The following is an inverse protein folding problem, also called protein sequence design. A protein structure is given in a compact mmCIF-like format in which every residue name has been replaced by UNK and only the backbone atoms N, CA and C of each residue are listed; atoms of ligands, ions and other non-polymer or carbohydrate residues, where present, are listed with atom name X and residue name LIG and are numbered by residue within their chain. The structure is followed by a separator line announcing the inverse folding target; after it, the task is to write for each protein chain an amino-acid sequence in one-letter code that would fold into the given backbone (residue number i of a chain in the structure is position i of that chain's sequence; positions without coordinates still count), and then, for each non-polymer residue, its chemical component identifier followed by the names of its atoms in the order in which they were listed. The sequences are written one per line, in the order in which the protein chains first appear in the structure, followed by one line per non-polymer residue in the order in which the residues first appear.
data_IF_692489931566
#
_entry.id   IF_692489931566
#
_cell.length_a   1.000
_cell.length_b   1.000
_cell.length_c   1.000
_cell.angle_alpha   90.00
_cell.angle_beta   90.00
_cell.angle_gamma   90.00
#
_symmetry.space_group_name_H-M   'P 1'
#
loop_
_entity.id
_entity.type
_entity.pdbx_description
1 polymer ?
#
# COMPACT_ATOMS: atom_id res chain seq x y z
N UNK A 1 -15.26 -35.43 -55.17
CA UNK A 1 -14.45 -35.46 -54.50
C UNK A 1 -14.02 -34.15 -54.36
N UNK A 2 -15.32 -33.57 -52.88
CA UNK A 2 -14.55 -32.01 -52.22
C UNK A 2 -13.80 -32.09 -51.19
N UNK A 3 -13.18 -31.78 -51.10
CA UNK A 3 -11.98 -31.39 -49.86
C UNK A 3 -12.99 -30.15 -49.05
N UNK A 4 -12.77 -31.08 -48.02
CA UNK A 4 -13.59 -30.36 -46.60
C UNK A 4 -12.14 -30.01 -46.07
N UNK A 5 -12.67 -28.30 -45.94
CA UNK A 5 -11.68 -27.58 -44.83
C UNK A 5 -12.48 -27.36 -43.62
N UNK A 6 -12.30 -28.02 -42.68
CA UNK A 6 -12.10 -27.53 -41.29
C UNK A 6 -11.47 -26.04 -41.23
N UNK A 7 -12.73 -25.72 -40.39
CA UNK A 7 -12.45 -24.17 -40.20
C UNK A 7 -11.71 -23.88 -38.51
N UNK A 8 -10.76 -24.11 -38.44
CA UNK A 8 -10.22 -24.06 -36.75
C UNK A 8 -11.10 -23.08 -36.10
N UNK A 9 -12.01 -23.64 -35.71
CA UNK A 9 -12.84 -22.46 -34.80
C UNK A 9 -11.85 -21.57 -33.34
N UNK A 10 -11.55 -20.67 -33.96
CA UNK A 10 -10.85 -19.74 -32.40
C UNK A 10 -12.01 -19.53 -31.84
N UNK A 11 -11.56 -20.48 -30.28
CA UNK A 11 -12.12 -20.28 -29.39
C UNK A 11 -11.46 -19.22 -28.90
N UNK A 12 -12.98 -18.04 -28.54
CA UNK A 12 -12.82 -16.85 -27.77
C UNK A 12 -11.97 -17.10 -26.62
N UNK A 13 -11.38 -16.37 -26.19
CA UNK A 13 -10.56 -15.88 -25.04
C UNK A 13 -11.03 -16.28 -24.08
N UNK A 14 -10.90 -16.60 -22.81
CA UNK A 14 -11.61 -16.87 -21.88
C UNK A 14 -11.86 -15.78 -21.35
N UNK A 15 -13.37 -15.28 -20.58
CA UNK A 15 -13.45 -14.16 -19.88
C UNK A 15 -12.91 -13.70 -18.92
N UNK A 16 -12.09 -12.13 -19.27
CA UNK A 16 -10.87 -12.10 -18.57
C UNK A 16 -11.35 -11.94 -16.92
N UNK A 17 -10.21 -12.54 -16.66
CA UNK A 17 -10.05 -12.31 -15.10
C UNK A 17 -10.53 -13.20 -14.08
N UNK A 18 -11.77 -14.24 -14.01
CA UNK A 18 -12.01 -14.61 -12.85
C UNK A 18 -11.54 -15.55 -11.70
N UNK A 19 -9.93 -16.10 -12.53
CA UNK A 19 -9.30 -16.81 -12.15
C UNK A 19 -8.01 -16.57 -11.12
N UNK A 20 -7.82 -15.09 -12.28
CA UNK A 20 -6.24 -14.52 -11.49
C UNK A 20 -7.09 -14.36 -9.98
N UNK A 21 -5.73 -14.69 -9.08
CA UNK A 21 -5.68 -14.08 -7.59
C UNK A 21 -5.10 -12.98 -7.38
N UNK A 22 -5.81 -11.81 -6.70
CA UNK A 22 -5.53 -10.66 -6.39
C UNK A 22 -5.15 -10.71 -5.02
N UNK A 23 -3.35 -10.54 -4.87
CA UNK A 23 -2.63 -10.08 -3.06
C UNK A 23 -2.18 -8.68 -3.24
N UNK A 24 -3.15 -8.52 -2.13
CA UNK A 24 -2.58 -6.84 -1.35
C UNK A 24 -1.45 -7.65 -0.67
N UNK A 25 -0.27 -6.38 -0.62
CA UNK A 25 0.47 -6.36 0.21
C UNK A 25 -0.12 -5.94 1.36
N UNK A 26 0.36 -6.27 2.59
CA UNK A 26 -0.22 -5.44 3.86
C UNK A 26 0.68 -5.13 4.83
N UNK A 27 0.81 -3.88 5.44
CA UNK A 27 1.58 -3.18 6.63
C UNK A 27 1.38 -3.28 7.74
N UNK A 28 1.59 -4.14 9.14
CA UNK A 28 1.23 -4.28 10.25
C UNK A 28 1.76 -3.04 11.15
N UNK A 29 1.59 -1.68 10.82
CA UNK A 29 2.67 -0.60 11.82
C UNK A 29 0.96 0.05 12.51
N UNK A 30 -0.29 -0.09 11.84
CA UNK A 30 -1.27 0.51 12.54
C UNK A 30 -1.33 0.26 13.72
N UNK A 31 -0.79 -0.39 15.20
CA UNK A 31 -0.74 -0.37 16.11
C UNK A 31 0.69 0.76 17.12
N UNK A 32 0.76 0.44 18.39
CA UNK A 32 1.77 0.96 19.25
C UNK A 32 3.06 -0.10 18.73
N UNK A 33 3.73 -0.28 19.16
CA UNK A 33 4.65 -0.66 20.09
C UNK A 33 5.53 -0.06 20.97
N UNK A 34 6.38 -1.10 21.65
CA UNK A 34 7.70 -0.59 22.74
C UNK A 34 8.93 0.19 21.88
N UNK A 35 8.92 -0.92 20.43
CA UNK A 35 10.35 -0.31 19.76
C UNK A 35 9.89 1.32 19.09
N UNK A 36 8.49 1.43 18.69
CA UNK A 36 8.17 2.64 18.09
C UNK A 36 8.09 3.99 19.46
N UNK A 37 7.72 3.40 20.26
CA UNK A 37 7.17 4.27 21.50
C UNK A 37 8.57 4.90 21.87
N UNK A 38 9.46 3.82 21.75
CA UNK A 38 11.04 4.62 22.27
C UNK A 38 12.07 5.61 21.27
N UNK A 39 11.54 4.93 20.45
CA UNK A 39 11.98 5.56 18.68
C UNK A 39 11.46 7.30 18.40
N UNK A 40 10.40 7.26 18.77
CA UNK A 40 9.19 7.74 17.83
C UNK A 40 8.73 8.78 18.77
N UNK A 41 8.24 8.05 20.33
CA UNK A 41 7.46 8.60 21.27
C UNK A 41 6.35 7.66 21.36
N UNK A 42 5.65 7.89 22.87
CA UNK A 42 5.01 7.15 23.18
C UNK A 42 3.54 6.95 22.61
N UNK A 43 2.97 5.96 22.26
CA UNK A 43 1.47 5.87 21.09
C UNK A 43 1.68 6.60 19.79
N UNK A 44 2.92 6.19 19.03
CA UNK A 44 3.31 6.47 17.72
C UNK A 44 2.78 5.36 17.18
N UNK A 45 1.93 5.74 16.47
CA UNK A 45 1.82 4.55 14.70
C UNK A 45 2.08 5.30 13.18
N UNK A 46 1.55 4.75 12.76
CA UNK A 46 1.91 5.08 10.90
C UNK A 46 1.13 6.20 10.85
N UNK A 47 -0.38 6.50 11.60
CA UNK A 47 -1.27 7.41 11.76
C UNK A 47 -0.48 8.91 11.84
N UNK A 48 0.65 8.75 12.92
CA UNK A 48 1.39 9.77 13.11
C UNK A 48 1.63 10.54 11.55
N UNK A 49 2.52 9.82 11.15
CA UNK A 49 2.98 10.36 10.03
C UNK A 49 1.78 10.67 8.71
N UNK A 50 0.67 10.15 8.58
CA UNK A 50 -0.01 10.21 7.59
C UNK A 50 -1.13 11.98 8.22
N UNK A 51 -1.43 12.07 8.99
CA UNK A 51 -2.00 13.11 9.52
C UNK A 51 -1.55 14.37 9.79
N UNK A 52 0.24 14.19 9.66
CA UNK A 52 1.15 15.45 9.85
C UNK A 52 1.33 15.84 8.52
N UNK A 53 1.35 15.15 7.21
CA UNK A 53 1.07 15.13 5.91
C UNK A 53 0.67 16.86 5.29
N UNK A 54 1.50 17.49 4.49
CA UNK A 54 1.27 18.79 3.81
C UNK A 54 0.98 18.96 2.47
N UNK A 55 0.18 19.47 2.51
CA UNK A 55 0.22 19.66 0.67
C UNK A 55 1.18 20.30 0.12
N UNK A 56 1.96 20.10 -0.85
CA UNK A 56 3.37 20.34 -1.44
C UNK A 56 3.24 21.51 -2.40
N UNK A 57 2.13 21.45 -3.17
CA UNK A 57 1.48 22.22 -4.41
C UNK A 57 -0.10 22.46 -4.62
N UNK A 58 -0.14 23.19 -5.27
CA UNK A 58 -1.64 23.45 -5.45
C UNK A 58 -2.91 22.06 -6.03
N UNK A 59 -3.30 21.63 -5.27
CA UNK A 59 -4.14 20.25 -6.27
C UNK A 59 -3.44 19.22 -5.15
N UNK A 60 -2.63 19.38 -4.62
CA UNK A 60 -1.66 18.03 -4.05
C UNK A 60 -3.00 17.21 -2.75
N UNK A 61 -3.01 16.12 -3.05
CA UNK A 61 -4.12 15.84 -2.12
C UNK A 61 -3.01 14.92 -0.72
N UNK A 62 -3.07 15.98 0.15
CA UNK A 62 -2.37 15.58 2.02
C UNK A 62 -3.05 16.19 2.47
N UNK A 63 -3.57 16.21 3.99
CA UNK A 63 -3.18 14.30 4.36
C UNK A 63 -4.28 13.52 3.63
N UNK A 64 -4.06 12.27 3.51
CA UNK A 64 -4.80 11.37 2.73
C UNK A 64 -5.54 10.88 3.95
N UNK A 65 -6.92 10.82 4.53
CA UNK A 65 -7.97 10.42 5.43
C UNK A 65 -7.89 8.96 5.21
N UNK A 66 -8.67 8.40 6.00
CA UNK A 66 -9.43 7.08 5.91
C UNK A 66 -10.82 7.52 6.05
N UNK A 67 -11.41 6.85 5.00
CA UNK A 67 -12.90 6.97 5.38
C UNK A 67 -13.45 5.91 6.24
N UNK A 68 -14.23 4.89 5.80
CA UNK A 68 -14.80 3.58 6.30
C UNK A 68 -14.41 2.59 7.42
N UNK A 69 -12.86 2.78 7.23
CA UNK A 69 -12.14 1.99 8.63
C UNK A 69 -11.71 2.72 9.59
N UNK A 70 -11.47 4.23 9.29
CA UNK A 70 -11.41 5.11 10.23
C UNK A 70 -10.03 5.00 10.47
N UNK A 71 -9.23 5.75 11.54
CA UNK A 71 -8.02 5.42 11.91
C UNK A 71 -7.95 4.66 13.13
N UNK A 72 -7.20 3.15 12.15
CA UNK A 72 -8.12 2.26 13.11
C UNK A 72 -6.98 1.57 14.09
N UNK A 73 -6.87 0.38 14.96
CA UNK A 73 -6.36 0.13 15.73
C UNK A 73 -5.78 -1.43 15.13
N UNK A 74 -4.31 -1.81 14.74
CA UNK A 74 -4.73 -3.31 13.88
C UNK A 74 -4.63 -4.19 15.23
N UNK A 75 -4.66 -4.03 16.50
CA UNK A 75 -4.75 -5.15 17.68
C UNK A 75 -6.30 -5.58 18.11
N UNK A 76 -7.25 -4.46 17.47
CA UNK A 76 -8.44 -5.06 17.38
C UNK A 76 -8.57 -5.92 16.29
N UNK A 77 -9.14 -7.12 16.74
CA UNK A 77 -10.48 -8.42 16.33
C UNK A 77 -11.19 -7.99 15.21
N UNK A 78 -11.98 -6.89 15.43
CA UNK A 78 -12.88 -5.87 14.67
C UNK A 78 -12.19 -5.97 13.66
N UNK A 79 -11.34 -4.90 13.62
CA UNK A 79 -10.68 -4.42 12.60
C UNK A 79 -10.32 -5.27 11.42
N UNK A 80 -9.50 -6.74 12.18
CA UNK A 80 -8.71 -6.97 11.00
C UNK A 80 -10.45 -7.87 10.60
N UNK A 81 -10.88 -8.34 10.90
CA UNK A 81 -12.60 -8.87 10.03
C UNK A 81 -13.17 -7.94 9.70
N UNK A 82 -13.20 -6.33 9.60
CA UNK A 82 -13.78 -5.32 9.00
C UNK A 82 -12.81 -5.44 7.54
N UNK A 83 -11.70 -5.25 8.16
CA UNK A 83 -10.55 -5.49 6.55
C UNK A 83 -10.52 -6.48 5.47
N UNK A 84 -10.90 -8.32 6.04
CA UNK A 84 -11.10 -8.79 5.74
C UNK A 84 -12.40 -8.83 4.49
N UNK A 85 -13.29 -8.47 5.41
CA UNK A 85 -14.81 -8.47 4.85
C UNK A 85 -14.55 -7.37 3.68
N UNK A 86 -14.21 -6.32 3.85
CA UNK A 86 -14.20 -5.20 2.57
C UNK A 86 -13.11 -6.05 1.48
N UNK A 87 -12.34 -6.23 1.84
CA UNK A 87 -10.79 -6.78 1.04
C UNK A 87 -11.95 -8.08 -0.18
N UNK A 88 -12.18 -9.20 0.57
CA UNK A 88 -13.17 -10.27 -0.14
C UNK A 88 -14.48 -9.42 -0.74
N UNK A 89 -15.38 -8.59 -0.31
CA UNK A 89 -16.40 -8.09 -1.12
C UNK A 89 -15.99 -7.68 -2.40
N UNK A 90 -14.88 -7.06 -2.45
CA UNK A 90 -14.12 -6.69 -3.70
C UNK A 90 -12.90 -7.20 -4.42
N UNK A 91 -13.46 -7.90 -4.21
CA UNK A 91 -12.26 -9.70 -4.96
C UNK A 91 -10.93 -9.42 -4.40
N UNK A 92 -10.42 -9.08 -3.82
CA UNK A 92 -9.17 -9.73 -2.92
C UNK A 92 -9.36 -10.96 -2.32
N UNK A 93 -7.87 -11.71 -3.04
CA UNK A 93 -8.19 -13.19 -2.55
C UNK A 93 -6.94 -13.71 -1.89
N UNK A 94 -6.48 -12.49 -1.50
CA UNK A 94 -5.28 -12.50 -0.18
C UNK A 94 -4.47 -11.49 -0.08
N UNK A 95 -3.94 -11.55 1.50
CA UNK A 95 -3.07 -10.67 2.12
C UNK A 95 -1.50 -10.91 1.99
N UNK A 96 -0.71 -10.19 1.71
CA UNK A 96 0.64 -10.60 1.43
C UNK A 96 1.73 -9.67 2.60
N UNK A 97 1.54 -10.01 3.88
CA UNK A 97 1.96 -9.02 5.02
C UNK A 97 3.60 -8.85 5.15
N UNK A 98 3.54 -7.56 5.33
CA UNK A 98 5.05 -7.99 5.56
C UNK A 98 5.60 -8.06 7.35
N UNK A 99 6.64 -8.94 7.08
CA UNK A 99 7.39 -9.75 7.96
C UNK A 99 8.58 -9.13 8.65
N UNK A 100 8.82 -8.18 9.46
CA UNK A 100 9.95 -8.43 10.41
C UNK A 100 10.87 -8.90 11.27
N UNK A 101 11.62 -9.49 10.88
CA UNK A 101 12.21 -10.22 11.35
C UNK A 101 14.29 -9.59 11.80
N UNK A 102 14.80 -9.59 13.01
CA UNK A 102 15.82 -9.26 12.86
C UNK A 102 16.51 -10.02 13.88
N UNK A 103 17.59 -10.86 13.61
CA UNK A 103 18.45 -11.83 14.28
C UNK A 103 17.75 -12.59 15.79
N UNK A 104 16.59 -13.10 15.25
CA UNK A 104 15.62 -13.73 16.32
C UNK A 104 14.57 -12.88 16.81
N UNK A 105 15.09 -10.93 16.64
CA UNK A 105 13.97 -10.44 17.39
C UNK A 105 12.68 -10.07 16.47
N UNK A 106 11.22 -10.17 16.63
CA UNK A 106 10.42 -9.89 15.80
C UNK A 106 9.77 -8.78 16.16
N UNK A 107 9.63 -8.12 15.24
CA UNK A 107 8.63 -6.44 15.31
C UNK A 107 7.52 -6.50 14.39
N UNK A 108 5.88 -5.65 14.92
CA UNK A 108 5.03 -5.76 14.77
C UNK A 108 4.21 -6.67 13.91
N UNK A 109 4.40 -8.07 14.82
CA UNK A 109 4.21 -9.31 14.78
C UNK A 109 3.09 -9.28 15.50
N UNK A 110 2.50 -8.85 16.45
CA UNK A 110 0.76 -9.16 16.71
C UNK A 110 0.00 -9.04 15.92
N UNK A 111 -0.62 -8.17 15.02
CA UNK A 111 -1.05 -8.50 13.87
C UNK A 111 -1.03 -9.28 13.15
N UNK A 112 -0.90 -9.92 12.60
CA UNK A 112 0.08 -11.70 12.03
C UNK A 112 -0.08 -12.82 12.92
N UNK A 113 0.25 -12.81 14.06
CA UNK A 113 0.21 -13.53 15.22
C UNK A 113 -1.51 -13.28 15.33
N UNK A 114 -2.42 -12.46 16.16
CA UNK A 114 -3.17 -12.35 16.24
C UNK A 114 -4.19 -12.89 14.60
N UNK A 115 -3.88 -12.76 13.91
CA UNK A 115 -4.81 -13.42 12.91
C UNK A 115 -4.62 -15.10 12.28
N UNK A 116 -3.22 -15.33 12.92
CA UNK A 116 -3.14 -16.65 12.73
C UNK A 116 -3.43 -17.46 13.83
N UNK A 117 -4.20 -16.92 15.05
CA UNK A 117 -4.47 -17.65 15.72
C UNK A 117 -5.84 -17.63 15.90
N UNK A 118 -6.71 -16.72 15.15
CA UNK A 118 -8.26 -16.28 14.57
C UNK A 118 -8.37 -17.24 13.47
N UNK A 119 -9.51 -18.55 13.96
CA UNK A 119 -10.03 -18.79 12.75
C UNK A 119 -10.88 -18.40 11.95
N UNK A 120 -11.40 -17.34 12.53
CA UNK A 120 -12.59 -16.12 11.55
C UNK A 120 -11.61 -15.25 11.02
N UNK A 121 -10.21 -15.07 11.16
CA UNK A 121 -9.66 -14.20 10.20
C UNK A 121 -9.55 -15.04 8.52
N UNK A 122 -10.60 -15.54 7.85
CA UNK A 122 -10.87 -16.43 7.13
C UNK A 122 -9.83 -16.13 5.82
N UNK A 123 -8.73 -15.13 5.46
CA UNK A 123 -8.08 -14.89 4.44
C UNK A 123 -7.01 -15.43 3.81
N UNK A 124 -6.94 -16.20 2.81
CA UNK A 124 -5.14 -16.67 2.72
C UNK A 124 -4.54 -15.22 2.75
N UNK A 125 -3.13 -16.21 3.34
CA UNK A 125 -1.94 -15.00 3.59
C UNK A 125 -1.01 -15.77 3.09
N UNK A 126 0.56 -15.08 2.81
CA UNK A 126 1.66 -15.40 2.95
C UNK A 126 2.42 -13.75 3.51
N UNK A 127 3.88 -14.21 3.40
CA UNK A 127 4.84 -13.73 4.15
C UNK A 127 5.88 -12.71 2.93
N UNK A 128 6.20 -11.41 3.31
CA UNK A 128 7.22 -10.87 2.71
C UNK A 128 8.24 -10.08 3.51
N UNK A 129 9.05 -11.25 3.51
CA UNK A 129 9.72 -10.55 4.29
C UNK A 129 10.98 -9.25 4.31
N UNK A 130 10.53 -8.79 4.67
CA UNK A 130 11.28 -7.15 5.03
C UNK A 130 12.23 -6.89 5.27
N UNK A 131 13.64 -7.58 5.11
CA UNK A 131 14.84 -7.73 5.31
C UNK A 131 15.88 -6.36 5.04
N UNK A 132 15.67 -5.24 5.37
CA UNK A 132 16.65 -3.87 5.56
C UNK A 132 16.49 -3.92 6.79
N UNK A 133 17.53 -2.50 7.19
CA UNK A 133 18.04 -2.09 8.24
C UNK A 133 16.64 -1.41 8.44
N UNK A 134 16.07 -1.23 9.72
CA UNK A 134 15.37 0.07 10.63
C UNK A 134 15.77 1.15 10.86
N UNK A 135 15.55 2.01 10.02
CA UNK A 135 16.07 3.61 9.87
C UNK A 135 14.82 4.82 10.22
N UNK A 136 15.69 5.97 11.03
CA UNK A 136 15.03 6.98 10.55
C UNK A 136 14.40 7.63 9.92
N UNK A 137 14.20 7.11 8.33
CA UNK A 137 14.14 7.90 6.80
C UNK A 137 13.07 9.13 7.28
N UNK A 138 12.09 8.81 8.19
CA UNK A 138 10.72 9.56 8.42
C UNK A 138 11.44 11.09 8.92
N UNK A 139 12.65 11.50 9.20
CA UNK A 139 13.27 12.60 9.63
C UNK A 139 14.21 12.94 8.78
N UNK A 140 14.53 12.53 7.48
CA UNK A 140 16.09 12.59 6.42
C UNK A 140 17.45 12.20 7.08
N UNK A 141 17.31 11.26 8.42
CA UNK A 141 18.49 11.13 8.74
C UNK A 141 18.50 9.37 8.61
N UNK A 142 18.83 9.13 6.93
CA UNK A 142 19.26 7.45 6.33
C UNK A 142 19.98 7.42 7.10
N UNK A 143 20.85 7.42 7.60
CA UNK A 143 22.21 6.59 8.55
C UNK A 143 21.51 6.43 9.80
N UNK A 144 20.66 7.02 10.11
CA UNK A 144 20.63 6.79 11.90
C UNK A 144 19.54 5.09 11.96
N UNK A 145 20.45 4.08 11.85
CA UNK A 145 19.67 2.94 11.80
C UNK A 145 19.42 2.56 13.43
N UNK A 146 18.06 2.05 13.70
CA UNK A 146 17.20 2.09 15.11
C UNK A 146 17.56 0.51 15.18
N UNK A 147 17.32 -0.22 13.83
CA UNK A 147 17.67 -1.97 14.17
C UNK A 147 18.61 -2.67 13.26
N UNK A 148 19.38 -3.08 13.36
CA UNK A 148 20.19 -3.24 12.31
C UNK A 148 19.85 -4.66 12.06
N UNK A 149 19.80 -4.93 10.70
CA UNK A 149 19.77 -6.51 9.54
C UNK A 149 21.10 -6.93 9.65
N UNK A 150 20.93 -8.03 10.58
CA UNK A 150 22.06 -8.57 10.92
C UNK A 150 21.87 -10.23 9.96
N UNK A 151 23.06 -10.88 9.86
CA UNK A 151 23.07 -12.34 9.10
C UNK A 151 24.18 -13.01 10.20
N UNK A 152 23.71 -13.58 11.38
CA UNK A 152 24.79 -14.66 11.95
C UNK A 152 24.56 -15.49 11.67
N UNK A 153 25.37 -16.60 11.28
CA UNK A 153 25.34 -18.43 11.32
C UNK A 153 24.12 -18.79 11.45
N UNK A 154 23.60 -18.33 12.49
CA UNK A 154 22.77 -19.55 13.03
C UNK A 154 21.08 -18.68 12.36
N UNK A 155 21.23 -17.66 11.89
CA UNK A 155 19.69 -17.18 11.45
C UNK A 155 19.04 -17.15 10.61
N UNK A 156 19.63 -18.40 9.38
CA UNK A 156 19.26 -18.84 8.32
C UNK A 156 18.15 -19.99 8.23
N UNK A 157 18.60 -20.60 9.58
CA UNK A 157 17.91 -21.84 10.57
C UNK A 157 17.15 -21.39 11.54
N UNK A 158 17.42 -20.20 12.19
CA UNK A 158 16.15 -19.70 12.85
C UNK A 158 14.63 -18.98 12.50
N UNK A 159 15.24 -18.29 11.27
CA UNK A 159 14.54 -17.33 10.68
C UNK A 159 13.43 -18.84 10.04
N UNK A 160 13.59 -19.50 9.12
CA UNK A 160 13.02 -20.48 8.65
C UNK A 160 12.25 -21.13 9.76
N UNK A 161 12.68 -21.99 10.45
CA UNK A 161 12.05 -22.55 11.62
C UNK A 161 10.72 -21.50 12.19
N UNK A 162 11.26 -20.02 12.04
CA UNK A 162 10.05 -19.28 12.76
C UNK A 162 8.97 -18.86 11.90
N UNK A 163 9.37 -19.59 10.37
CA UNK A 163 8.05 -19.76 9.60
C UNK A 163 7.49 -21.04 9.86
N UNK A 164 7.49 -21.97 9.79
CA UNK A 164 6.92 -23.09 10.21
C UNK A 164 5.16 -23.39 10.35
N UNK A 165 5.40 -22.56 11.89
CA UNK A 165 3.78 -22.31 11.56
C UNK A 165 2.69 -21.43 11.25
N UNK A 166 3.03 -20.86 10.32
CA UNK A 166 2.82 -20.35 9.20
C UNK A 166 2.44 -21.20 8.31
N UNK A 167 3.25 -21.88 7.18
CA UNK A 167 3.07 -22.82 6.44
C UNK A 167 2.26 -23.81 6.37
N UNK A 168 2.08 -24.35 8.25
CA UNK A 168 1.25 -25.01 8.51
C UNK A 168 -0.04 -24.70 8.41
N UNK A 169 -0.24 -23.13 8.41
CA UNK A 169 -1.62 -22.65 8.32
C UNK A 169 -2.23 -23.40 7.16
N UNK A 170 -3.78 -23.70 6.66
CA UNK A 170 -3.92 -23.89 5.31
C UNK A 170 -4.52 -23.01 4.81
N UNK A 171 -4.51 -21.77 5.67
CA UNK A 171 -4.91 -20.18 4.90
C UNK A 171 -3.37 -19.99 3.78
N UNK A 172 -2.30 -20.31 4.22
CA UNK A 172 -1.01 -19.67 3.56
C UNK A 172 -0.84 -20.38 1.88
N UNK A 173 -1.28 -19.44 1.23
CA UNK A 173 -0.85 -19.41 -0.09
C UNK A 173 0.09 -20.11 -0.86
N UNK A 174 0.03 -21.10 -1.45
CA UNK A 174 0.89 -21.77 -2.04
C UNK A 174 1.03 -21.86 -3.37
N UNK A 175 2.11 -22.12 -4.57
CA UNK A 175 2.30 -22.28 -5.47
C UNK A 175 2.63 -23.70 -5.92
N UNK A 176 2.14 -24.22 -6.72
CA UNK A 176 1.85 -25.75 -6.65
C UNK A 176 2.15 -26.52 -5.81
N UNK A 177 1.40 -26.18 -4.66
CA UNK A 177 1.75 -26.82 -3.41
C UNK A 177 2.84 -26.54 -2.15
N UNK A 178 3.99 -25.75 -2.88
CA UNK A 178 4.80 -25.56 -2.51
C UNK A 178 4.31 -23.78 -1.38
N UNK A 179 4.65 -23.62 -0.01
CA UNK A 179 4.51 -22.18 0.84
C UNK A 179 5.41 -21.04 -0.08
N UNK A 180 4.79 -19.92 -0.81
CA UNK A 180 5.39 -18.84 -0.70
C UNK A 180 5.78 -17.73 -0.13
N UNK A 181 7.59 -17.75 -0.04
CA UNK A 181 8.07 -16.67 0.86
C UNK A 181 8.60 -16.08 -0.23
N UNK A 182 8.20 -14.36 0.09
CA UNK A 182 8.83 -13.50 -0.51
C UNK A 182 9.78 -13.15 0.19
N UNK A 183 10.81 -12.47 -0.13
CA UNK A 183 12.34 -11.85 0.12
C UNK A 183 12.38 -10.74 -0.39
N UNK A 184 12.45 -9.07 -0.38
CA UNK A 184 12.12 -7.83 -0.22
C UNK A 184 13.68 -7.39 -0.98
N UNK A 185 14.56 -7.50 0.08
CA UNK A 185 16.23 -7.59 -0.80
C UNK A 185 17.19 -8.54 -0.60
N UNK A 186 16.74 -10.05 -1.46
CA UNK A 186 17.52 -10.70 -1.44
C UNK A 186 19.23 -10.47 -1.75
N UNK A 187 19.59 -9.32 -2.35
CA UNK A 187 20.48 -8.86 -2.50
C UNK A 187 21.22 -8.40 -1.45
N UNK A 188 20.49 -7.99 -0.09
CA UNK A 188 21.01 -8.07 1.49
C UNK A 188 21.47 -9.35 1.86
N UNK A 189 21.48 -10.56 1.80
CA UNK A 189 21.45 -11.79 2.11
C UNK A 189 23.21 -11.89 1.51
N UNK A 190 24.37 -12.14 2.36
CA UNK A 190 25.75 -12.83 2.20
C UNK A 190 25.80 -13.72 1.85
N UNK A 191 24.60 -14.58 1.20
CA UNK A 191 24.81 -15.55 -0.01
C UNK A 191 23.78 -16.70 0.30
N UNK A 192 23.26 -15.48 -1.04
CA UNK A 192 21.42 -16.20 -0.77
C UNK A 192 21.06 -17.30 -1.21
N UNK A 193 21.98 -18.19 -2.27
CA UNK A 193 22.25 -19.31 -2.76
C UNK A 193 22.07 -20.44 -1.70
N UNK A 194 23.37 -20.47 -0.85
CA UNK A 194 23.40 -20.92 0.76
C UNK A 194 22.20 -20.45 1.70
N UNK A 195 22.02 -19.91 1.72
CA UNK A 195 20.34 -19.48 2.42
C UNK A 195 19.16 -19.99 1.88
N UNK A 196 19.18 -19.95 0.61
CA UNK A 196 17.71 -20.74 0.00
C UNK A 196 18.04 -22.32 0.25
N UNK A 197 19.35 -22.70 -0.31
CA UNK A 197 19.43 -24.54 0.53
C UNK A 197 19.20 -24.93 1.48
N UNK A 198 19.66 -24.05 2.52
CA UNK A 198 19.48 -23.94 3.80
C UNK A 198 17.56 -24.28 3.95
N UNK A 199 17.41 -23.22 3.78
CA UNK A 199 15.63 -22.90 4.05
C UNK A 199 14.83 -24.48 3.03
N UNK A 200 15.11 -24.87 1.85
CA UNK A 200 14.58 -25.74 1.52
C UNK A 200 14.75 -27.25 1.95
N UNK A 201 16.14 -27.28 2.90
CA UNK A 201 16.36 -28.67 3.25
C UNK A 201 15.36 -28.49 4.32
N UNK A 202 15.73 -27.35 5.43
CA UNK A 202 14.91 -27.55 6.56
C UNK A 202 13.17 -27.52 6.59
N UNK A 203 12.80 -27.02 5.74
CA UNK A 203 11.29 -26.96 5.23
C UNK A 203 10.98 -28.87 4.65
N UNK A 204 11.96 -29.50 4.14
CA UNK A 204 11.98 -30.90 3.83
C UNK A 204 11.92 -31.57 5.22
N UNK A 205 12.70 -31.16 5.79
CA UNK A 205 12.62 -32.00 7.12
C UNK A 205 11.22 -31.58 7.72
N UNK A 206 10.68 -30.38 8.21
CA UNK A 206 9.57 -30.11 8.61
C UNK A 206 8.63 -31.04 7.78
N UNK A 207 8.54 -31.42 6.76
CA UNK A 207 7.37 -32.10 5.99
C UNK A 207 6.75 -31.49 5.04
N UNK A 208 7.96 -29.96 4.35
CA UNK A 208 7.44 -29.50 3.49
C UNK A 208 8.05 -30.05 2.08
N UNK A 209 7.75 -30.57 0.84
CA UNK A 209 8.74 -31.15 -0.16
C UNK A 209 9.95 -29.84 -0.48
N UNK A 210 8.44 -28.94 -0.83
CA UNK A 210 9.44 -27.86 -1.48
C UNK A 210 8.97 -26.70 -0.79
N UNK A 211 9.60 -25.66 -1.14
CA UNK A 211 9.58 -24.25 -0.73
C UNK A 211 9.22 -23.16 -2.25
N UNK A 212 8.70 -21.89 -2.55
CA UNK A 212 8.68 -21.63 -3.27
C UNK A 212 9.25 -20.13 -2.62
N UNK A 213 10.42 -19.86 -3.33
CA UNK A 213 11.35 -18.67 -2.73
C UNK A 213 10.83 -17.58 -4.20
N UNK A 214 10.29 -16.35 -3.70
CA UNK A 214 10.01 -15.09 -4.73
C UNK A 214 11.24 -14.29 -4.09
N UNK A 215 11.64 -13.71 -5.01
CA UNK A 215 12.96 -12.10 -5.48
C UNK A 215 11.62 -10.70 -5.51
N UNK A 216 11.58 -9.97 -4.60
CA UNK A 216 11.25 -9.16 -4.85
C UNK A 216 11.79 -7.98 -5.48
N UNK A 217 11.51 -7.55 -6.80
CA UNK A 217 12.17 -6.79 -7.91
C UNK A 217 12.33 -5.27 -7.80
N UNK A 218 13.38 -5.23 -6.42
CA UNK A 218 13.22 -3.95 -6.03
C UNK A 218 15.13 -3.08 -6.06
N UNK A 219 14.52 -1.79 -5.96
CA UNK A 219 16.08 -1.46 -5.82
C UNK A 219 17.43 -1.60 -7.25
N UNK A 220 16.73 -1.69 -8.21
CA UNK A 220 17.74 -1.76 -9.18
C UNK A 220 17.82 -3.89 -9.48
N UNK A 221 17.38 -4.44 -8.42
CA UNK A 221 17.30 -5.69 -8.76
C UNK A 221 16.39 -6.24 -9.66
N UNK A 222 16.50 -7.12 -11.10
CA UNK A 222 15.50 -7.36 -11.97
C UNK A 222 15.63 -8.73 -12.41
N UNK A 223 15.78 -9.54 -11.30
CA UNK A 223 16.22 -10.91 -11.60
C UNK A 223 16.56 -11.86 -10.61
N UNK A 224 15.92 -12.62 -10.36
CA UNK A 224 15.91 -13.76 -9.24
C UNK A 224 16.80 -14.66 -9.22
N UNK A 225 16.93 -15.14 -10.60
CA UNK A 225 18.06 -16.27 -10.68
C UNK A 225 19.25 -16.42 -10.10
N UNK A 226 19.96 -15.03 -9.55
CA UNK A 226 20.76 -15.10 -9.10
C UNK A 226 21.41 -15.87 -7.67
N UNK A 227 20.24 -15.53 -7.13
CA UNK A 227 19.61 -15.83 -5.75
C UNK A 227 19.41 -17.56 -5.54
N UNK A 228 19.53 -17.79 -6.28
CA UNK A 228 18.52 -19.25 -6.66
C UNK A 228 17.16 -19.17 -6.05
N UNK A 229 16.48 -18.49 -6.20
CA UNK A 229 14.87 -18.39 -5.91
C UNK A 229 14.36 -18.87 -7.23
N UNK A 230 12.88 -19.45 -6.98
CA UNK A 230 11.92 -20.21 -8.35
C UNK A 230 11.27 -18.99 -8.99
N UNK A 231 11.10 -17.84 -8.19
CA UNK A 231 10.63 -16.43 -9.20
C UNK A 231 10.84 -14.88 -8.33
N UNK A 232 10.45 -14.31 -9.37
CA UNK A 232 10.43 -12.72 -9.02
C UNK A 232 8.95 -12.49 -9.14
N UNK A 233 8.90 -11.28 -7.82
CA UNK A 233 7.53 -10.27 -8.05
C UNK A 233 7.95 -8.45 -8.09
N UNK A 234 7.23 -8.25 -9.40
CA UNK A 234 7.28 -6.94 -9.32
C UNK A 234 6.61 -6.23 -8.19
N UNK A 235 7.72 -4.61 -7.46
CA UNK A 235 6.62 -3.99 -6.65
C UNK A 235 6.97 -2.64 -6.85
N UNK A 236 6.05 -2.55 -7.66
CA UNK A 236 5.95 -0.92 -8.07
C UNK A 236 5.50 0.19 -6.97
N UNK A 237 6.05 1.63 -7.18
CA UNK A 237 6.74 2.01 -7.99
C UNK A 237 8.75 2.06 -8.12
N UNK A 238 9.10 0.28 -8.07
CA UNK A 238 10.72 0.04 -8.29
C UNK A 238 10.93 0.07 -10.00
N UNK A 239 12.32 0.24 -9.75
CA UNK A 239 12.53 0.16 -11.25
C UNK A 239 12.04 0.94 -12.06
N UNK A 240 12.04 2.33 -11.91
CA UNK A 240 11.16 3.82 -13.08
C UNK A 240 12.22 3.38 -13.97
N UNK A 241 13.02 3.11 -14.65
CA UNK A 241 14.16 3.51 -15.70
C UNK A 241 13.04 3.66 -17.02
N UNK A 242 13.12 5.32 -17.82
CA UNK A 242 12.98 5.90 -18.27
C UNK A 242 11.04 6.78 -18.17
N UNK A 243 10.76 7.16 -17.02
CA UNK A 243 10.02 7.45 -16.12
C UNK A 243 11.01 8.89 -15.98
N UNK A 244 10.44 10.13 -16.98
CA UNK A 244 10.34 11.56 -16.61
C UNK A 244 9.73 12.40 -15.48
N UNK A 245 10.68 12.99 -14.70
CA UNK A 245 9.86 13.58 -13.51
C UNK A 245 9.44 14.99 -14.25
N UNK A 246 8.35 15.24 -13.91
CA UNK A 246 7.53 16.73 -14.63
C UNK A 246 7.30 17.81 -13.48
N UNK A 247 8.42 17.78 -12.64
CA UNK A 247 8.74 18.91 -11.53
C UNK A 247 8.62 20.27 -11.89
N UNK A 248 8.95 20.23 -13.17
CA UNK A 248 9.09 22.02 -13.94
C UNK A 248 8.25 21.99 -14.49
N UNK A 249 6.70 21.46 -14.18
CA UNK A 249 5.38 22.00 -14.81
C UNK A 249 4.79 21.98 -13.24
N UNK A 250 5.26 22.09 -12.07
CA UNK A 250 4.58 22.42 -10.91
C UNK A 250 5.30 23.45 -9.76
N UNK A 251 3.86 24.25 -9.84
CA UNK A 251 4.01 25.36 -8.72
C UNK A 251 4.36 24.80 -7.19
N UNK A 252 5.30 24.66 -6.43
CA UNK A 252 5.67 24.60 -5.11
C UNK A 252 5.26 25.55 -4.22
N UNK A 253 4.56 24.75 -2.99
CA UNK A 253 4.98 25.96 -1.80
C UNK A 253 5.61 26.39 -1.59
N UNK A 254 6.62 25.61 -0.95
CA UNK A 254 8.28 25.32 -0.49
C UNK A 254 9.08 24.44 -1.04
N UNK A 255 10.89 24.77 -1.53
CA UNK A 255 11.82 24.12 -2.21
C UNK A 255 11.89 22.72 -2.17
N UNK A 256 11.44 21.89 -3.23
CA UNK A 256 11.21 20.74 -3.39
C UNK A 256 12.78 19.94 -4.32
N UNK A 257 12.48 18.49 -3.58
CA UNK A 257 14.08 17.83 -3.78
C UNK A 257 13.71 16.44 -4.38
N UNK A 258 12.15 16.20 -4.35
CA UNK A 258 11.97 14.87 -4.62
C UNK A 258 11.24 14.86 -6.32
N UNK A 259 10.77 13.57 -6.43
CA UNK A 259 10.22 13.56 -7.74
C UNK A 259 8.37 13.82 -7.81
N UNK A 260 8.30 14.21 -8.76
CA UNK A 260 6.62 13.90 -9.15
C UNK A 260 6.69 13.50 -10.73
N UNK A 261 5.92 12.22 -10.10
CA UNK A 261 5.83 11.48 -12.00
C UNK A 261 4.36 11.00 -12.20
N UNK A 262 4.10 10.46 -13.62
CA UNK A 262 2.68 10.41 -13.93
C UNK A 262 2.36 8.97 -14.10
N UNK A 263 1.37 8.63 -13.37
CA UNK A 263 0.78 7.21 -13.53
C UNK A 263 0.94 6.27 -14.46
N UNK A 264 0.81 7.24 -15.95
CA UNK A 264 0.54 6.25 -16.72
C UNK A 264 1.46 5.73 -17.35
N UNK A 265 2.58 6.43 -17.03
CA UNK A 265 3.87 7.00 -17.11
C UNK A 265 4.83 5.46 -17.18
N UNK A 266 4.47 5.41 -15.44
CA UNK A 266 5.12 4.08 -14.73
C UNK A 266 4.26 2.83 -15.03
N UNK A 267 2.56 3.10 -15.51
CA UNK A 267 1.73 1.76 -15.48
C UNK A 267 2.63 1.36 -17.07
N UNK A 268 2.87 1.92 -18.27
CA UNK A 268 3.38 1.95 -19.12
C UNK A 268 4.53 1.39 -19.47
N UNK A 269 5.43 1.35 -18.58
CA UNK A 269 6.72 0.81 -18.09
C UNK A 269 6.72 -0.63 -17.40
N UNK A 270 5.64 -1.15 -16.86
CA UNK A 270 5.19 -1.79 -16.27
C UNK A 270 4.51 -3.03 -17.44
N UNK A 271 3.59 -2.37 -17.74
CA UNK A 271 2.66 -3.62 -18.91
C UNK A 271 4.03 -3.82 -20.36
N UNK A 272 4.71 -2.82 -20.75
CA UNK A 272 5.27 -3.26 -21.94
C UNK A 272 7.11 -3.93 -21.17
N UNK A 273 7.01 -4.39 -19.88
CA UNK A 273 7.72 -5.44 -19.28
C UNK A 273 7.62 -6.88 -19.50
N UNK A 274 8.50 -7.54 -20.82
CA UNK A 274 8.10 -9.10 -21.07
C UNK A 274 8.95 -9.97 -20.22
N UNK A 275 8.32 -11.47 -19.29
CA UNK A 275 9.09 -12.18 -18.88
C UNK A 275 9.01 -13.30 -19.29
N UNK A 276 9.99 -13.74 -20.82
CA UNK A 276 9.58 -14.73 -21.44
C UNK A 276 10.53 -16.07 -20.80
N UNK A 277 9.65 -17.17 -20.21
CA UNK A 277 10.69 -18.53 -20.13
C UNK A 277 10.98 -18.29 -18.20
N UNK A 278 10.67 -17.04 -17.62
CA UNK A 278 10.77 -16.38 -16.41
C UNK A 278 8.93 -16.76 -15.87
N UNK A 279 9.76 -16.78 -14.49
CA UNK A 279 8.44 -16.59 -13.36
C UNK A 279 8.21 -15.62 -12.62
N UNK A 280 8.04 -14.61 -12.96
CA UNK A 280 7.35 -13.13 -12.40
C UNK A 280 6.03 -12.46 -12.28
N UNK A 281 6.13 -12.80 -10.80
CA UNK A 281 4.25 -12.30 -11.00
C UNK A 281 4.51 -10.51 -11.08
N UNK A 282 3.47 -10.56 -11.92
CA UNK A 282 3.05 -9.20 -12.48
C UNK A 282 2.58 -8.62 -10.51
N UNK A 283 2.47 -6.66 -11.08
CA UNK A 283 1.88 -5.31 -9.60
C UNK A 283 1.16 -4.70 -10.40
N UNK A 284 0.93 -3.88 -9.58
CA UNK A 284 0.19 -2.74 -9.85
C UNK A 284 0.17 -1.92 -8.62
N UNK A 285 0.07 -0.47 -8.69
CA UNK A 285 -0.25 -0.02 -7.40
C UNK A 285 -1.70 1.14 -7.73
N UNK A 286 -2.38 0.80 -6.44
CA UNK A 286 -3.28 2.57 -6.94
C UNK A 286 -2.69 3.72 -7.08
N UNK A 287 -2.21 4.15 -6.15
CA UNK A 287 -1.23 5.58 -6.60
C UNK A 287 0.13 5.39 -5.10
N UNK A 288 0.95 6.77 -5.87
CA UNK A 288 1.97 6.88 -4.46
C UNK A 288 2.14 7.97 -3.80
N UNK A 289 2.40 8.14 -3.11
CA UNK A 289 2.67 9.76 -2.44
C UNK A 289 3.41 9.65 -1.20
N UNK A 290 4.71 10.04 -0.89
CA UNK A 290 5.32 9.29 0.41
C UNK A 290 5.31 10.50 1.26
N UNK A 291 5.00 11.58 0.63
CA UNK A 291 5.15 12.88 1.62
C UNK A 291 5.18 13.05 2.88
N UNK A 292 3.79 11.75 3.51
CA UNK A 292 4.30 11.98 4.68
C UNK A 292 5.50 10.88 5.44
N UNK A 293 6.37 10.56 4.68
CA UNK A 293 6.74 10.20 5.38
C UNK A 293 8.41 11.06 5.32
N UNK A 294 8.64 11.20 3.89
CA UNK A 294 9.95 12.22 2.94
C UNK A 294 9.81 13.77 2.99
N UNK A 295 8.83 14.33 3.40
CA UNK A 295 8.03 15.72 2.89
C UNK A 295 8.76 16.39 2.20
N UNK A 296 9.52 17.03 1.62
CA UNK A 296 10.42 17.62 0.56
C UNK A 296 10.77 16.96 -0.35
N UNK A 297 11.13 15.91 -0.06
CA UNK A 297 12.08 14.71 -0.54
C UNK A 297 11.36 13.77 -1.08
N UNK A 298 9.56 14.11 -1.17
CA UNK A 298 8.93 12.80 -1.49
C UNK A 298 9.03 12.35 -2.73
N UNK A 299 8.64 11.19 -3.05
CA UNK A 299 8.16 10.79 -4.68
C UNK A 299 6.37 10.71 -4.66
N UNK A 300 5.69 11.55 -5.73
CA UNK A 300 5.07 11.87 -5.80
C UNK A 300 4.38 11.37 -7.02
N UNK A 301 3.34 9.99 -7.39
CA UNK A 301 2.90 10.22 -8.54
C UNK A 301 1.09 10.58 -8.43
N UNK A 302 1.52 11.39 -9.77
CA UNK A 302 0.00 12.38 -9.91
C UNK A 302 -0.89 10.86 -10.81
N UNK A 303 -2.37 11.55 -11.13
CA UNK A 303 -3.37 11.03 -11.77
C UNK A 303 -3.29 9.35 -11.44
N UNK A 304 -3.02 8.93 -10.41
CA UNK A 304 -3.44 7.43 -9.70
C UNK A 304 -4.87 7.32 -9.13
N UNK A 305 -5.99 7.62 -10.32
CA UNK A 305 -7.08 7.55 -10.06
C UNK A 305 -7.86 6.14 -10.05
N UNK A 306 -8.99 5.86 -9.86
CA UNK A 306 -9.61 4.70 -9.24
C UNK A 306 -10.05 4.13 -11.41
N UNK A 307 -10.16 4.76 -12.08
CA UNK A 307 -10.19 4.91 -13.50
C UNK A 307 -8.50 4.02 -14.06
N UNK A 308 -7.50 5.01 -13.49
CA UNK A 308 -6.54 4.70 -14.66
C UNK A 308 -5.89 3.25 -13.81
N UNK A 309 -6.11 2.84 -12.58
CA UNK A 309 -5.69 2.14 -11.90
C UNK A 309 -6.59 0.93 -12.27
N UNK A 310 -7.67 0.99 -12.87
CA UNK A 310 -8.47 0.23 -13.34
C UNK A 310 -8.32 -0.67 -14.50
N UNK A 311 -7.49 0.65 -15.20
CA UNK A 311 -7.10 0.22 -16.54
C UNK A 311 -5.80 -0.72 -16.67
N UNK A 312 -4.96 0.03 -15.67
CA UNK A 312 -3.91 -1.13 -15.88
C UNK A 312 -3.73 -2.41 -15.12
N UNK A 313 -4.81 -2.19 -13.81
CA UNK A 313 -5.30 -3.66 -13.70
C UNK A 313 -5.43 -4.71 -14.38
N UNK A 314 -6.42 -4.16 -15.07
CA UNK A 314 -7.67 -4.92 -16.50
C UNK A 314 -6.04 -5.45 -17.50
N UNK A 315 -5.32 -4.54 -17.71
CA UNK A 315 -4.35 -5.14 -18.66
C UNK A 315 -2.97 -6.27 -17.92
N UNK A 316 -3.00 -6.04 -17.18
CA UNK A 316 -2.32 -6.73 -16.15
C UNK A 316 -3.03 -8.09 -15.58
N UNK A 317 -4.21 -8.40 -14.88
CA UNK A 317 -5.21 -9.69 -15.23
C UNK A 317 -5.18 -10.19 -16.51
N UNK A 318 -4.95 -9.49 -17.45
CA UNK A 318 -5.19 -10.27 -19.01
C UNK A 318 -4.09 -10.93 -19.47
N UNK A 319 -2.63 -10.16 -18.88
CA UNK A 319 -1.59 -10.80 -19.44
C UNK A 319 -1.13 -12.00 -18.59
N UNK A 320 -1.49 -11.91 -17.33
CA UNK A 320 -1.02 -12.76 -16.47
C UNK A 320 -2.10 -14.17 -16.17
N UNK A 321 -2.97 -14.11 -16.98
CA UNK A 321 -3.91 -14.80 -17.32
C UNK A 321 -3.40 -15.73 -18.62
N UNK A 322 -2.85 -14.84 -19.42
CA UNK A 322 -2.61 -15.58 -20.80
C UNK A 322 -1.10 -16.00 -20.60
N UNK A 323 -0.24 -15.87 -19.53
CA UNK A 323 1.19 -15.67 -19.56
C UNK A 323 1.29 -16.69 -18.88
N UNK A 324 0.67 -17.36 -17.76
CA UNK A 324 1.01 -18.25 -16.60
C UNK A 324 -0.06 -19.38 -16.72
N UNK A 325 -0.28 -20.38 -16.32
CA UNK A 325 -1.03 -21.59 -15.54
C UNK A 325 -1.96 -21.47 -14.57
N UNK A 326 -3.12 -21.83 -14.27
CA UNK A 326 -3.63 -21.27 -13.66
C UNK A 326 -3.41 -21.36 -12.11
N UNK A 327 -2.35 -22.17 -11.24
CA UNK A 327 -2.04 -22.37 -10.22
C UNK A 327 -0.86 -21.25 -10.02
N UNK A 328 -0.62 -20.21 -11.00
CA UNK A 328 0.49 -19.43 -10.92
C UNK A 328 -0.20 -17.91 -11.42
N UNK A 329 -1.35 -17.71 -11.62
CA UNK A 329 -1.87 -16.89 -12.28
C UNK A 329 -2.39 -16.12 -10.72
N UNK A 330 -1.10 -15.29 -10.20
CA UNK A 330 -0.82 -14.08 -9.35
C UNK A 330 -1.19 -12.72 -9.87
N UNK A 331 -1.78 -11.89 -9.38
CA UNK A 331 -1.70 -10.55 -9.47
C UNK A 331 -0.79 -9.58 -7.84
N UNK A 332 0.49 -8.96 -8.03
CA UNK A 332 0.45 -8.44 -6.69
C UNK A 332 -0.64 -7.26 -6.63
N UNK A 333 -0.83 -6.41 -5.50
CA UNK A 333 -1.02 -4.81 -5.96
C UNK A 333 -0.30 -4.71 -4.57
N UNK A 334 0.46 -3.35 -4.56
CA UNK A 334 1.06 -2.69 -3.66
C UNK A 334 -0.26 -1.21 -3.11
N UNK A 335 -0.93 -1.19 -2.22
CA UNK A 335 -0.80 -2.47 -1.74
C UNK A 335 -2.26 -2.04 -0.85
N UNK A 336 -2.62 -2.95 0.05
CA UNK A 336 -3.75 -2.83 0.96
C UNK A 336 -3.67 -1.47 1.86
N UNK A 337 -2.82 -1.22 2.65
CA UNK A 337 -3.03 -0.22 3.87
C UNK A 337 -1.45 0.95 4.07
N UNK A 338 -0.96 1.01 2.86
CA UNK A 338 0.59 1.55 2.69
C UNK A 338 0.21 3.27 2.73
N UNK A 339 -0.71 3.49 3.83
CA UNK A 339 -1.57 4.81 3.96
C UNK A 339 -0.03 6.56 3.75
N UNK A 340 0.90 5.90 4.34
CA UNK A 340 2.00 7.03 4.51
C UNK A 340 2.61 6.91 3.45
N UNK A 341 2.24 6.13 2.45
CA UNK A 341 2.74 6.21 0.84
C UNK A 341 2.06 6.60 -0.13
N UNK A 342 0.76 6.90 0.28
CA UNK A 342 -0.39 7.25 -0.50
C UNK A 342 -0.42 6.37 -1.35
N UNK A 343 -0.41 4.88 -1.19
CA UNK A 343 -0.74 3.21 -1.52
C UNK A 343 -1.55 2.88 -1.07
N UNK A 344 -2.58 2.64 -0.87
CA UNK A 344 -3.74 1.96 -0.02
C UNK A 344 -4.83 1.95 -1.16
N UNK A 345 -5.65 1.08 -1.02
CA UNK A 345 -6.29 0.15 -1.55
C UNK A 345 -7.86 0.78 -0.43
N UNK A 346 -7.71 0.86 0.52
CA UNK A 346 -8.43 1.15 1.61
C UNK A 346 -9.34 2.15 1.16
N UNK A 347 -10.46 2.17 1.68
CA UNK A 347 -11.26 3.39 1.54
C UNK A 347 -10.75 4.90 1.88
N UNK A 348 -10.56 6.16 1.43
CA UNK A 348 -10.00 7.49 1.70
C UNK A 348 -11.30 8.48 1.52
N UNK A 349 -10.87 9.64 2.24
CA UNK A 349 -11.87 10.58 1.98
C UNK A 349 -12.38 11.17 0.55
N UNK A 350 -11.19 11.09 -0.27
CA UNK A 350 -11.43 11.53 -1.97
C UNK A 350 -11.92 10.39 -2.85
N UNK A 351 -11.52 9.68 -2.85
CA UNK A 351 -11.44 8.48 -3.62
C UNK A 351 -12.85 7.61 -3.16
N UNK A 352 -13.02 7.17 -2.12
CA UNK A 352 -14.33 6.74 -1.19
C UNK A 352 -13.69 5.23 -1.30
N UNK A 353 -14.52 4.25 -2.34
CA UNK A 353 -14.37 2.74 -2.45
C UNK A 353 -14.16 3.00 -3.84
N UNK A 354 -13.74 4.21 -4.50
CA UNK A 354 -13.76 4.04 -5.92
C UNK A 354 -12.66 2.85 -6.39
N UNK A 355 -11.53 2.82 -5.37
CA UNK A 355 -10.03 1.93 -6.09
C UNK A 355 -11.18 0.47 -6.03
N UNK A 356 -11.53 -0.06 -4.39
CA UNK A 356 -11.99 -1.10 -4.41
C UNK A 356 -13.05 -1.34 -5.86
N UNK A 357 -13.88 -0.61 -5.74
CA UNK A 357 -15.06 -0.71 -6.70
C UNK A 357 -14.46 -1.29 -8.24
N UNK A 358 -13.20 -0.20 -8.87
CA UNK A 358 -12.17 -0.64 -9.80
C UNK A 358 -11.70 -2.20 -9.67
N UNK A 359 -11.36 -2.82 -8.44
CA UNK A 359 -10.70 -3.68 -8.54
C UNK A 359 -12.05 -4.95 -8.39
N UNK A 360 -13.19 -4.54 -8.11
CA UNK A 360 -14.07 -5.71 -8.28
C UNK A 360 -14.52 -5.47 -9.81
N UNK A 361 -14.28 -4.72 -10.37
CA UNK A 361 -14.87 -4.66 -11.69
C UNK A 361 -13.86 -5.41 -12.42
N UNK A 362 -12.70 -5.48 -12.90
CA UNK A 362 -11.89 -6.39 -13.17
C UNK A 362 -11.79 -7.69 -12.67
N UNK A 363 -11.58 -7.67 -11.38
CA UNK A 363 -11.91 -9.53 -10.99
C UNK A 363 -13.46 -9.77 -11.41
N UNK A 364 -14.29 -9.37 -11.86
CA UNK A 364 -15.44 -9.93 -12.21
C UNK A 364 -15.52 -9.73 -13.92
N UNK A 365 -14.17 -9.25 -14.73
CA UNK A 365 -14.81 -9.52 -16.12
C UNK A 365 -15.27 -8.12 -16.52
N UNK A 366 -15.74 -6.96 -15.76
CA UNK A 366 -16.72 -6.10 -16.17
C UNK A 366 -15.83 -4.57 -16.50
N UNK A 367 -14.62 -4.76 -16.34
CA UNK A 367 -13.94 -3.33 -17.16
C UNK A 367 -13.82 -3.28 -18.19
N UNK A 368 -14.18 -2.13 -18.69
CA UNK A 368 -14.42 -1.59 -19.77
C UNK A 368 -13.32 -0.58 -20.32
N UNK A 369 -12.50 -0.54 -19.16
CA UNK A 369 -11.54 0.68 -20.00
C UNK A 369 -10.54 0.20 -21.00
N UNK A 370 -10.46 1.09 -22.03
CA UNK A 370 -9.75 0.63 -23.11
C UNK A 370 -8.37 2.07 -23.30
N UNK A 371 -8.34 2.81 -22.07
CA UNK A 371 -6.86 2.95 -21.98
C UNK A 371 -6.98 4.32 -20.79
N UNK A 372 -5.71 4.94 -20.27
CA UNK A 372 -5.61 5.83 -19.03
C UNK A 372 -6.41 7.07 -19.69
N UNK A 373 -7.17 7.48 -18.53
CA UNK A 373 -7.71 9.04 -18.43
C UNK A 373 -6.50 10.37 -18.90
N UNK A 374 -6.37 10.74 -19.42
CA UNK A 374 -6.17 12.41 -18.95
C UNK A 374 -6.79 13.37 -18.25
N UNK A 375 -6.35 13.40 -17.18
CA UNK A 375 -6.70 14.13 -15.74
C UNK A 375 -5.92 15.54 -15.91
N UNK A 376 -4.95 15.72 -16.91
CA UNK A 376 -4.30 16.81 -16.61
C UNK A 376 -3.34 17.26 -15.62
N UNK A 377 -2.47 18.00 -15.81
CA UNK A 377 -1.39 18.39 -14.36
C UNK A 377 -2.46 19.08 -13.42
N UNK A 378 -2.14 19.10 -12.43
CA UNK A 378 -2.79 20.13 -11.20
C UNK A 378 -2.17 22.00 -11.91
N UNK A 379 -2.90 22.54 -11.94
CA UNK A 379 -3.02 23.84 -12.38
C UNK A 379 -2.94 24.19 -14.13
N UNK A 380 -2.66 23.00 -14.51
CA UNK A 380 -3.33 23.31 -15.90
C UNK A 380 -4.73 23.24 -16.38
N UNK A 381 -5.98 22.83 -15.98
CA UNK A 381 -7.25 23.26 -16.07
C UNK A 381 -8.15 24.40 -15.52
N UNK A 382 -8.60 24.69 -16.48
CA UNK A 382 -10.20 25.24 -16.07
C UNK A 382 -10.45 24.83 -14.78
N UNK A 383 -9.96 24.93 -13.52
CA UNK A 383 -10.72 24.89 -12.12
C UNK A 383 -11.06 26.15 -12.43
N UNK A 384 -12.57 26.47 -11.86
CA UNK A 384 -13.00 28.16 -11.67
C UNK A 384 -12.19 28.05 -10.47
N UNK A 385 -11.54 29.50 -10.14
CA UNK A 385 -10.91 29.54 -8.98
C UNK A 385 -11.87 29.12 -7.91
N UNK A 386 -11.63 28.10 -7.01
CA UNK A 386 -12.16 28.00 -5.44
C UNK A 386 -11.19 29.34 -4.97
N UNK A 387 -12.08 30.30 -4.54
CA UNK A 387 -11.11 31.45 -3.80
C UNK A 387 -10.44 30.44 -2.53
N UNK A 388 -9.37 30.93 -2.95
CA UNK A 388 -8.47 30.25 -1.54
C UNK A 388 -9.06 31.24 -0.39
N UNK A 389 -9.67 32.39 -0.39
CA UNK A 389 -11.11 32.96 0.74
C UNK A 389 -12.06 31.78 0.90
N UNK A 390 -12.31 30.91 0.42
CA UNK A 390 -13.57 30.18 0.57
C UNK A 390 -13.11 29.17 1.06
N UNK A 391 -11.98 28.19 0.41
CA UNK A 391 -11.23 27.39 1.30
C UNK A 391 -10.81 27.56 2.82
N UNK A 392 -10.46 28.80 3.03
CA UNK A 392 -9.80 29.43 4.06
C UNK A 392 -11.23 29.28 5.20
N UNK A 393 -12.31 30.02 4.70
CA UNK A 393 -13.79 29.98 5.25
C UNK A 393 -14.49 28.49 5.61
N UNK A 394 -14.24 27.66 4.93
CA UNK A 394 -14.55 26.41 5.73
C UNK A 394 -13.38 25.67 6.32
N UNK A 395 -12.51 25.64 6.29
CA UNK A 395 -11.52 25.08 7.26
C UNK A 395 -11.32 26.50 8.74
N UNK A 396 -11.34 27.16 8.62
CA UNK A 396 -11.74 28.51 9.59
C UNK A 396 -13.22 27.87 10.39
N UNK A 397 -14.40 27.47 9.90
CA UNK A 397 -15.72 26.91 10.09
C UNK A 397 -15.91 25.76 10.61
N UNK A 398 -14.85 24.60 10.26
CA UNK A 398 -14.34 23.54 10.71
C UNK A 398 -13.79 23.64 12.04
N UNK A 399 -12.26 24.18 11.92
CA UNK A 399 -11.94 24.69 13.31
C UNK A 399 -12.43 25.35 14.26
N UNK A 400 -13.33 26.26 13.93
CA UNK A 400 -14.18 26.93 14.92
C UNK A 400 -15.49 26.72 15.07
N UNK A 401 -16.18 25.82 14.75
CA UNK A 401 -16.70 24.46 14.80
C UNK A 401 -16.64 23.77 16.16
N UNK A 402 -15.51 22.88 16.01
CA UNK A 402 -14.60 22.05 16.95
C UNK A 402 -14.25 22.73 18.21
N UNK A 403 -13.64 23.95 17.79
CA UNK A 403 -12.99 24.82 18.79
C UNK A 403 -14.17 25.40 19.91
N UNK A 404 -15.87 25.74 19.18
CA UNK A 404 -17.11 25.70 19.40
C UNK A 404 -17.43 25.10 20.32
N UNK A 405 -17.32 23.74 20.05
CA UNK A 405 -17.98 22.51 20.44
C UNK A 405 -17.23 22.23 21.50
N UNK A 406 -15.66 22.08 21.87
CA UNK A 406 -15.01 21.85 22.87
C UNK A 406 -15.22 23.48 23.98
N UNK A 407 -15.05 24.31 23.55
CA UNK A 407 -15.41 25.66 23.94
C UNK A 407 -16.91 25.60 24.67
N UNK A 408 -17.93 25.30 24.32
CA UNK A 408 -19.60 24.77 24.95
C UNK A 408 -19.29 23.97 25.98
N UNK A 409 -18.56 22.75 26.08
CA UNK A 409 -18.24 21.68 27.32
C UNK A 409 -17.73 22.20 28.33
N UNK A 410 -16.73 22.99 27.89
CA UNK A 410 -15.88 23.81 29.26
C UNK A 410 -16.50 24.75 29.74
N UNK A 411 -17.02 25.75 28.75
CA UNK A 411 -18.25 26.94 29.66
C UNK A 411 -19.13 26.24 29.96
N UNK A 412 -19.83 24.96 29.73
CA UNK A 412 -20.77 24.35 30.65
C UNK A 412 -20.40 23.95 31.94
N UNK A 413 -19.03 23.35 32.09
CA UNK A 413 -18.89 22.88 33.47
C UNK A 413 -18.39 24.08 34.31
N UNK A 414 -18.55 25.37 33.70
CA UNK A 414 -17.72 26.70 34.46
C UNK A 414 -19.06 27.93 34.67
N UNK A 415 -20.08 27.71 35.62
CA UNK A 415 -21.00 28.80 35.49
C UNK A 415 -20.80 30.13 35.51
N UNK A 416 -19.63 30.57 35.92
CA UNK A 416 -19.19 31.83 36.30
C UNK A 416 -18.49 32.30 34.91
N UNK A 417 -18.14 31.50 34.18
CA UNK A 417 -16.91 31.72 32.90
C UNK A 417 -18.36 31.84 31.85
N UNK A 418 -19.24 31.24 31.64
CA UNK A 418 -20.30 31.31 30.93
C UNK A 418 -21.39 32.75 31.24
N UNK A 419 -21.68 33.31 32.38
CA UNK A 419 -21.77 34.74 32.55
C UNK A 419 -21.19 36.00 31.71
N UNK A 420 -20.00 35.91 31.86
CA UNK A 420 -18.82 36.22 31.74
C UNK A 420 -18.75 36.37 30.46
N UNK A 421 -18.28 35.29 28.95
CA UNK A 421 -18.99 35.48 27.64
C UNK A 421 -20.21 35.93 27.12
N UNK A 422 -21.13 35.24 27.51
CA UNK A 422 -21.89 35.81 27.32
C UNK A 422 -22.59 37.52 27.49
N UNK A 423 -21.76 38.33 28.47
CA UNK A 423 -21.99 39.75 28.09
C UNK A 423 -20.58 40.37 27.43
N UNK A 424 -19.55 39.77 26.74
CA UNK A 424 -18.48 39.70 25.87
C UNK A 424 -19.62 39.33 24.63
N UNK A 425 -20.30 38.79 24.39
CA UNK A 425 -20.92 38.35 22.83
C UNK A 425 -22.26 39.41 22.41
N UNK A 426 -22.92 39.64 23.59
CA UNK A 426 -23.69 40.52 23.54
C UNK A 426 -23.57 41.72 23.12
N UNK A 427 -21.78 42.62 23.95
CA UNK A 427 -21.50 43.99 23.50
C UNK A 427 -20.82 44.01 22.39
N UNK A 428 -20.49 42.50 21.38
CA UNK A 428 -19.91 42.55 20.07
C UNK A 428 -21.27 42.79 19.47
N UNK A 429 -22.29 42.37 19.25
CA UNK A 429 -23.40 42.35 18.53
C UNK A 429 -24.51 43.92 18.78
N UNK A 430 -23.91 44.22 19.75
CA UNK A 430 -24.81 45.76 19.93
C UNK A 430 -23.32 47.11 19.30
N UNK A 431 -22.22 46.37 19.02
CA UNK A 431 -21.21 47.25 17.94
C UNK A 431 -21.17 47.69 16.79
N UNK A 432 -21.72 46.45 16.10
CA UNK A 432 -22.40 46.55 14.77
C UNK A 432 -23.27 47.31 14.19
N UNK A 433 -24.35 48.02 15.04
CA UNK A 433 -25.12 48.86 14.20
C UNK A 433 -24.91 50.12 14.92
N UNK A 434 -24.10 50.90 14.14
CA UNK A 434 -23.93 51.94 13.49
C UNK A 434 -23.02 52.68 12.22
N UNK A 435 -23.42 52.21 11.34
CA UNK A 435 -23.32 53.44 10.03
C UNK A 435 -24.36 53.61 8.71
N UNK A 436 -24.44 55.10 8.91
CA UNK A 436 -25.90 54.75 8.23
C UNK A 436 -25.33 54.33 6.55
#
# INVERSE_FOLDING_TARGET
MPSSTESIKETAPPAPGSDVRLIAFYLPQFHPTPENDRWWGKGFTEWTNVTRAEPLFPGHYQPRLPADLGFYDLRLRETRHEQIALARQYGIDGFCYHYYWFSGTRILHRPLDDMLADPASDMPFCLCWANENWTRRWDAADHDILIAQRYLPEDDRDFIAGLIPFFQDPRYIRIDDAPLLIVYRPQHLPDPRKTAGIWREYCKAAGFPVIHLCAALTHGNRDYRPFGFDSGVEFPPHNLDGCGAVNQTISFFKPFQGNVLEYRDIAGVYLKRKYVGDTVFRAVFPGWDNTARTRSRAVVVLNGTPANYEYWLAQTVRATARDFPAARQLVFINAWNEWAEGCCLEPDMRFQRGFLEATRRVKNGLSEKTGFEDVGLPGQGTEPRRSFVGDLGRVFRYHTGIFLGQAKLVVNRYPKVKSVLAGLIRGLRSGTKRRP
#
